data_IF_129406347769
#
_entry.id   IF_129406347769
#
_cell.length_a   1.000
_cell.length_b   1.000
_cell.length_c   1.000
_cell.angle_alpha   90.00
_cell.angle_beta   90.00
_cell.angle_gamma   90.00
#
_symmetry.space_group_name_H-M   'P 1'
#
loop_
_entity.id
_entity.type
_entity.pdbx_description
1 polymer ?
#
# COMPACT_ATOMS: atom_id res chain seq x y z
N UNK A 1 -4.56 -1.79 8.83
CA UNK A 1 -4.97 -2.92 7.71
C UNK A 1 -5.70 -3.33 7.67
N UNK A 2 -5.74 -2.76 6.12
CA UNK A 2 -7.55 -3.21 5.41
C UNK A 2 -7.32 -4.63 4.64
N UNK A 3 -8.02 -5.48 6.11
CA UNK A 3 -7.97 -7.14 5.67
C UNK A 3 -9.12 -7.77 4.15
N UNK A 4 -8.38 -8.92 3.91
CA UNK A 4 -9.35 -9.32 2.98
C UNK A 4 -10.88 -9.29 3.14
N UNK A 5 -11.17 -9.34 4.76
CA UNK A 5 -12.38 -8.92 4.65
C UNK A 5 -13.25 -7.98 4.28
N UNK A 6 -12.29 -6.45 3.71
CA UNK A 6 -13.17 -5.63 3.31
C UNK A 6 -13.26 -5.51 2.00
N UNK A 7 -11.89 -6.85 1.24
CA UNK A 7 -12.19 -6.96 0.16
C UNK A 7 -13.45 -7.62 -0.46
N UNK A 8 -13.80 -8.97 0.37
CA UNK A 8 -14.59 -9.34 0.13
C UNK A 8 -15.95 -8.99 0.22
N UNK A 9 -16.50 -7.98 1.13
CA UNK A 9 -17.90 -7.10 1.42
C UNK A 9 -17.75 -6.07 0.28
N UNK A 10 -16.67 -5.30 0.22
CA UNK A 10 -17.15 -4.53 -0.91
C UNK A 10 -17.70 -5.27 -2.43
N UNK A 11 -16.59 -6.66 -2.44
CA UNK A 11 -17.14 -7.84 -3.57
C UNK A 11 -18.40 -7.93 -3.48
N UNK A 12 -18.91 -8.68 -2.58
CA UNK A 12 -19.98 -8.90 -2.07
C UNK A 12 -21.45 -7.90 -1.94
N UNK A 13 -21.53 -6.62 -2.00
CA UNK A 13 -22.63 -6.19 -1.58
C UNK A 13 -22.18 -4.79 -2.90
N UNK A 14 -21.53 -4.38 -3.55
CA UNK A 14 -21.30 -4.17 -5.00
C UNK A 14 -22.18 -4.75 -5.75
N UNK A 15 -21.71 -6.34 -5.88
CA UNK A 15 -22.19 -7.16 -6.80
C UNK A 15 -24.07 -6.65 -6.81
N UNK A 16 -24.12 -7.62 -5.51
CA UNK A 16 -25.57 -7.26 -5.14
C UNK A 16 -26.45 -5.91 -5.00
N UNK A 17 -25.76 -5.32 -5.15
CA UNK A 17 -26.37 -3.66 -6.29
C UNK A 17 -26.51 -3.64 -7.75
N UNK A 18 -25.78 -5.03 -8.34
CA UNK A 18 -25.81 -5.01 -9.62
C UNK A 18 -25.05 -4.49 -10.74
N UNK A 19 -24.00 -3.87 -9.58
CA UNK A 19 -22.37 -2.86 -10.38
C UNK A 19 -21.82 -4.27 -10.66
N UNK A 20 -21.32 -4.35 -12.00
CA UNK A 20 -20.38 -5.57 -12.10
C UNK A 20 -19.08 -4.59 -12.18
N UNK A 21 -18.49 -5.07 -10.94
CA UNK A 21 -16.25 -5.24 -10.53
C UNK A 21 -15.53 -5.39 -11.51
N UNK A 22 -14.79 -4.31 -11.73
CA UNK A 22 -13.57 -4.76 -13.03
C UNK A 22 -12.39 -5.15 -12.20
N UNK A 23 -12.12 -4.00 -11.05
CA UNK A 23 -11.06 -3.96 -10.25
C UNK A 23 -11.58 -4.29 -9.04
N UNK A 24 -11.35 -4.74 -7.29
CA UNK A 24 -10.75 -4.60 -6.71
C UNK A 24 -9.72 -4.24 -5.85
N UNK A 25 -9.59 -3.48 -5.47
CA UNK A 25 -7.89 -3.84 -4.19
C UNK A 25 -8.26 -2.47 -3.19
N UNK A 26 -6.97 -2.64 -2.30
CA UNK A 26 -6.83 -1.91 -0.76
C UNK A 26 -6.96 -0.61 -1.04
N UNK A 27 -8.97 0.56 -0.47
CA UNK A 27 -9.29 1.65 -0.93
C UNK A 27 -9.60 2.07 -2.25
N UNK A 28 -9.77 1.09 -3.19
CA UNK A 28 -10.61 1.50 -4.60
C UNK A 28 -11.15 0.52 -4.94
N UNK A 29 -12.56 0.54 -5.44
CA UNK A 29 -13.36 -0.31 -6.47
C UNK A 29 -13.33 0.42 -7.56
N UNK A 30 -13.40 -0.31 -8.64
CA UNK A 30 -13.86 -0.01 -10.07
C UNK A 30 -15.04 -0.75 -10.52
N UNK A 31 -15.86 -0.17 -11.17
CA UNK A 31 -16.97 -0.36 -11.39
C UNK A 31 -16.92 -0.62 -12.83
N UNK A 32 -17.19 -0.83 -13.78
CA UNK A 32 -17.92 -1.18 -15.12
C UNK A 32 -19.57 0.18 -14.86
N UNK A 33 -18.78 1.41 -15.95
CA UNK A 33 -20.17 2.13 -16.06
C UNK A 33 -20.53 2.37 -17.49
N UNK A 34 -20.44 1.16 -18.18
CA UNK A 34 -21.51 0.87 -19.08
C UNK A 34 -22.53 -0.41 -18.97
N UNK A 35 -22.64 -0.61 -18.02
CA UNK A 35 -23.53 -1.71 -17.08
C UNK A 35 -25.07 -0.91 -17.57
N UNK A 36 -26.09 -1.20 -17.72
CA UNK A 36 -27.57 -1.02 -17.24
C UNK A 36 -27.80 -0.27 -16.45
N UNK A 37 -27.16 -0.19 -15.66
CA UNK A 37 -27.24 0.94 -14.33
C UNK A 37 -26.69 1.51 -13.56
N UNK A 38 -26.88 2.49 -13.85
CA UNK A 38 -26.18 4.11 -13.45
C UNK A 38 -26.16 4.10 -11.79
N UNK A 39 -24.66 3.97 -11.46
CA UNK A 39 -24.65 4.03 -10.06
C UNK A 39 -25.40 5.08 -9.32
N UNK A 40 -26.01 4.67 -8.15
CA UNK A 40 -26.78 5.54 -7.26
C UNK A 40 -25.51 5.58 -6.00
N UNK A 41 -25.19 7.32 -5.99
CA UNK A 41 -23.99 7.52 -5.51
C UNK A 41 -24.71 7.63 -3.53
N UNK A 42 -25.88 7.77 -3.48
CA UNK A 42 -26.24 7.64 -2.06
C UNK A 42 -26.70 6.12 -1.71
N UNK A 43 -27.19 5.26 -2.39
CA UNK A 43 -27.11 3.90 -2.38
C UNK A 43 -25.88 3.57 -2.04
N UNK A 44 -24.91 3.85 -2.40
CA UNK A 44 -23.81 3.33 -2.87
C UNK A 44 -22.98 3.74 -1.08
N UNK A 45 -23.18 5.13 -0.68
CA UNK A 45 -22.75 5.72 0.31
C UNK A 45 -23.64 4.82 1.62
N UNK A 46 -24.58 4.59 1.92
CA UNK A 46 -25.51 4.39 2.26
C UNK A 46 -25.20 2.63 2.57
N UNK A 47 -24.86 1.88 1.96
CA UNK A 47 -24.23 0.48 2.05
C UNK A 47 -22.65 0.58 2.59
N UNK A 48 -21.51 1.59 2.08
CA UNK A 48 -20.28 1.59 2.39
C UNK A 48 -20.60 1.87 3.94
N UNK A 49 -21.16 2.61 4.65
CA UNK A 49 -21.91 3.51 6.03
C UNK A 49 -22.11 2.32 6.82
N UNK A 50 -22.85 1.27 6.13
CA UNK A 50 -23.70 0.27 7.31
C UNK A 50 -22.25 -0.43 7.44
N UNK A 51 -21.31 -1.06 6.81
CA UNK A 51 -20.43 -1.79 6.69
C UNK A 51 -18.91 -0.85 7.42
N UNK A 52 -18.95 -0.06 7.66
CA UNK A 52 -18.19 0.92 8.64
C UNK A 52 -17.08 1.64 7.10
N UNK A 53 -17.14 1.94 6.21
CA UNK A 53 -16.86 2.40 5.24
C UNK A 53 -17.48 3.79 4.84
N UNK A 54 -16.39 4.54 4.79
CA UNK A 54 -16.81 5.90 3.66
C UNK A 54 -16.20 6.35 2.60
N UNK A 55 -17.21 7.00 2.17
CA UNK A 55 -16.88 7.64 0.71
C UNK A 55 -16.06 8.66 0.42
N UNK A 56 -14.92 8.31 0.11
CA UNK A 56 -13.60 9.77 -0.14
C UNK A 56 -14.22 10.92 -1.34
N UNK A 57 -15.10 12.17 -0.74
CA UNK A 57 -15.82 13.45 -1.65
C UNK A 57 -14.45 14.22 -1.64
N UNK A 58 -13.39 13.98 -0.81
CA UNK A 58 -12.90 15.21 -1.23
C UNK A 58 -11.46 15.25 -2.11
N UNK A 59 -11.23 16.04 -2.75
CA UNK A 59 -10.10 15.84 -3.58
C UNK A 59 -8.63 15.44 -3.65
N UNK A 60 -8.46 16.16 -2.20
CA UNK A 60 -7.17 16.20 -1.67
C UNK A 60 -7.03 14.58 -1.30
N UNK A 61 -8.43 14.22 -0.57
CA UNK A 61 -7.65 12.74 0.18
C UNK A 61 -7.92 12.03 -0.96
N UNK A 62 -8.73 11.73 -2.27
CA UNK A 62 -8.47 10.91 -3.32
C UNK A 62 -7.05 11.12 -3.88
N UNK A 63 -6.15 12.45 -4.01
CA UNK A 63 -4.69 12.67 -4.20
C UNK A 63 -4.09 11.73 -3.60
N UNK A 64 -4.24 11.94 -1.98
CA UNK A 64 -3.53 11.20 -1.22
C UNK A 64 -3.52 9.70 -1.07
N UNK A 65 -4.82 8.91 -1.66
CA UNK A 65 -5.07 7.54 -1.42
C UNK A 65 -4.39 7.31 -3.13
N UNK A 66 -4.25 7.75 -4.17
CA UNK A 66 -3.91 7.95 -5.18
C UNK A 66 -2.00 7.73 -5.27
N UNK A 67 -2.02 8.42 -4.46
CA UNK A 67 -0.42 8.62 -3.53
C UNK A 67 -0.10 6.97 -3.78
N UNK A 68 -0.76 6.63 -2.03
CA UNK A 68 -0.50 5.75 -1.09
C UNK A 68 -0.46 4.26 -2.37
N UNK A 69 -1.41 4.15 -3.15
CA UNK A 69 -1.35 2.60 -4.20
C UNK A 69 -0.22 3.43 -5.16
N UNK A 70 0.40 3.99 -5.66
CA UNK A 70 1.31 4.29 -6.75
C UNK A 70 2.57 3.89 -5.92
N UNK A 71 2.68 4.00 -4.38
CA UNK A 71 4.05 3.56 -3.53
C UNK A 71 4.09 2.58 -3.76
N UNK A 72 2.51 1.86 -2.83
CA UNK A 72 2.41 0.10 -2.78
C UNK A 72 3.14 -0.43 -4.21
N UNK A 73 2.91 0.07 -5.35
CA UNK A 73 2.67 -1.00 -6.82
C UNK A 73 4.49 -0.61 -7.27
N UNK A 74 4.85 1.09 -6.43
CA UNK A 74 6.55 1.09 -6.92
C UNK A 74 7.35 0.49 -6.18
N UNK A 75 7.24 -0.20 -4.82
CA UNK A 75 7.46 -1.06 -4.00
C UNK A 75 7.43 -2.47 -4.32
N UNK A 76 6.41 -2.89 -5.00
CA UNK A 76 6.34 -4.20 -5.23
C UNK A 76 7.14 -4.24 -6.64
N UNK A 77 7.13 -3.24 -7.58
CA UNK A 77 7.58 -3.67 -9.07
C UNK A 77 9.19 -3.48 -8.84
N UNK A 78 9.80 -2.48 -7.61
CA UNK A 78 11.11 -2.54 -7.60
C UNK A 78 11.58 -4.06 -6.88
N UNK A 79 11.10 -4.50 -5.63
CA UNK A 79 11.24 -6.20 -5.16
C UNK A 79 11.55 -6.76 -6.38
N UNK A 80 10.70 -7.26 -7.20
CA UNK A 80 10.44 -7.56 -8.44
C UNK A 80 11.13 -8.01 -9.28
N UNK A 81 11.17 -6.45 -9.59
CA UNK A 81 12.56 -6.35 -10.55
C UNK A 81 14.19 -5.86 -10.26
N UNK A 82 14.32 -5.54 -8.86
CA UNK A 82 15.52 -5.21 -8.32
C UNK A 82 16.12 -4.16 -8.81
N UNK A 83 15.26 -3.20 -9.43
CA UNK A 83 15.58 -2.07 -10.36
C UNK A 83 15.54 -0.63 -8.97
N UNK A 84 15.88 0.15 -8.56
CA UNK A 84 15.55 0.74 -7.75
C UNK A 84 14.47 1.76 -8.26
N UNK A 85 13.39 2.59 -7.72
CA UNK A 85 12.52 3.20 -7.88
C UNK A 85 12.54 5.02 -7.46
N UNK A 86 12.54 5.91 -8.27
CA UNK A 86 12.57 6.73 -8.37
C UNK A 86 10.87 7.56 -7.40
N UNK A 87 10.69 7.51 -6.64
CA UNK A 87 8.96 7.90 -6.14
C UNK A 87 9.02 9.13 -6.47
N UNK A 88 9.38 10.39 -6.15
CA UNK A 88 10.02 11.20 -6.91
C UNK A 88 9.13 11.51 -8.13
N UNK A 89 9.85 11.03 -8.96
CA UNK A 89 9.62 11.13 -10.32
C UNK A 89 8.47 10.35 -10.96
N UNK A 90 7.75 9.48 -10.29
CA UNK A 90 6.87 8.00 -10.71
C UNK A 90 5.62 8.85 -10.18
N UNK A 91 5.66 9.43 -8.90
CA UNK A 91 4.26 9.69 -8.23
C UNK A 91 4.07 10.80 -8.89
N UNK A 92 4.89 12.10 -9.65
CA UNK A 92 4.86 13.51 -10.19
C UNK A 92 4.32 13.09 -11.82
N UNK A 93 5.15 11.85 -12.47
CA UNK A 93 4.48 11.46 -13.93
C UNK A 93 3.04 10.87 -14.04
N UNK A 94 3.18 9.78 -12.79
CA UNK A 94 1.14 9.32 -13.14
C UNK A 94 0.50 10.74 -12.50
N UNK A 95 0.72 11.54 -11.42
CA UNK A 95 -0.35 12.35 -10.95
C UNK A 95 -0.38 13.93 -12.06
N UNK A 96 0.35 13.46 -12.85
CA UNK A 96 0.99 15.53 -13.41
C UNK A 96 0.87 16.25 -12.74
N UNK A 97 1.80 15.81 -11.53
CA UNK A 97 1.72 16.96 -10.60
C UNK A 97 3.02 17.02 -9.85
N UNK A 98 3.57 18.19 -9.73
CA UNK A 98 5.09 18.29 -8.80
C UNK A 98 4.61 18.18 -7.41
N UNK A 99 6.09 17.18 -7.10
CA UNK A 99 6.08 16.96 -6.26
C UNK A 99 5.70 17.31 -4.61
N UNK A 100 7.04 18.45 -4.90
CA UNK A 100 6.50 19.31 -3.49
C UNK A 100 5.00 19.74 -2.97
N UNK A 101 4.57 19.65 -4.10
CA UNK A 101 2.94 20.06 -4.02
C UNK A 101 2.49 18.77 -2.89
N UNK A 102 2.67 17.69 -3.89
CA UNK A 102 2.16 16.37 -3.36
C UNK A 102 2.33 15.98 -1.96
N UNK A 103 3.83 16.01 -1.77
CA UNK A 103 4.84 15.91 -0.76
C UNK A 103 4.04 16.97 0.54
N UNK A 104 3.49 18.13 0.24
CA UNK A 104 3.10 19.06 1.31
C UNK A 104 1.71 18.47 1.47
N UNK A 105 0.62 18.77 0.57
CA UNK A 105 -0.39 17.90 1.08
C UNK A 105 -0.43 16.30 1.23
N UNK A 106 0.35 15.50 1.20
CA UNK A 106 0.12 14.36 1.77
C UNK A 106 0.65 14.41 3.41
N UNK A 107 1.53 15.92 3.60
CA UNK A 107 2.12 15.78 5.01
C UNK A 107 0.98 16.30 5.51
N UNK A 108 -0.28 17.10 5.08
CA UNK A 108 -0.87 18.21 5.80
C UNK A 108 -1.96 17.07 6.44
N UNK A 109 -2.46 16.17 5.30
CA UNK A 109 -3.35 15.15 5.77
C UNK A 109 -3.09 13.82 6.66
N UNK A 110 -1.88 13.57 6.35
CA UNK A 110 -1.43 11.92 7.04
C UNK A 110 -0.45 12.23 8.32
N UNK A 111 -0.17 13.64 8.54
CA UNK A 111 0.56 14.08 9.64
C UNK A 111 2.12 13.37 9.90
N UNK A 112 2.35 13.20 8.66
CA UNK A 112 4.06 12.83 8.20
C UNK A 112 4.43 13.12 6.79
N UNK A 113 5.61 13.12 6.82
CA UNK A 113 5.90 13.21 5.10
C UNK A 113 6.26 12.14 4.38
N UNK A 114 5.93 12.37 3.24
CA UNK A 114 5.50 10.99 2.10
C UNK A 114 7.16 10.18 2.14
N UNK A 115 8.06 11.11 2.29
CA UNK A 115 9.38 10.49 2.43
C UNK A 115 9.15 9.51 3.30
N UNK A 116 9.10 9.95 4.47
CA UNK A 116 8.94 9.21 5.95
C UNK A 116 7.93 7.89 5.86
N UNK A 117 6.72 7.87 4.78
CA UNK A 117 5.93 7.13 4.37
C UNK A 117 6.45 5.86 3.68
N UNK A 118 6.90 6.43 2.46
CA UNK A 118 7.71 5.38 1.55
C UNK A 118 8.64 4.48 2.47
N UNK A 119 9.29 4.87 2.77
CA UNK A 119 10.37 3.97 4.49
C UNK A 119 9.40 3.44 4.88
N UNK A 120 8.69 3.89 5.91
CA UNK A 120 8.02 2.67 6.55
C UNK A 120 6.72 1.59 6.03
N UNK A 121 6.57 2.04 4.41
CA UNK A 121 6.00 1.17 3.85
C UNK A 121 7.22 0.06 2.94
N UNK A 122 8.51 0.57 2.73
CA UNK A 122 9.44 -0.63 2.09
C UNK A 122 9.96 -0.84 3.58
N UNK A 123 10.03 -0.96 4.82
CA UNK A 123 10.37 -1.34 6.14
C UNK A 123 9.38 -2.65 6.39
N UNK A 124 7.83 -2.15 6.02
CA UNK A 124 6.47 -3.29 6.33
C UNK A 124 7.05 -4.20 5.50
N UNK A 125 7.21 -4.28 3.87
CA UNK A 125 7.34 -5.10 3.27
C UNK A 125 8.85 -6.17 4.02
N UNK A 126 10.50 -5.33 4.17
CA UNK A 126 11.02 -6.23 4.65
C UNK A 126 10.94 -7.03 5.87
N UNK A 127 10.09 -6.36 6.87
CA UNK A 127 9.56 -7.29 8.04
C UNK A 127 8.53 -8.42 7.11
N UNK A 128 7.52 -8.57 6.91
CA UNK A 128 7.07 -9.78 5.77
C UNK A 128 8.12 -10.20 5.03
N UNK A 129 9.11 -10.14 4.66
CA UNK A 129 10.00 -10.79 3.46
C UNK A 129 10.89 -11.77 4.26
N UNK A 130 11.31 -10.93 5.67
CA UNK A 130 12.24 -11.79 6.80
C UNK A 130 11.34 -12.79 7.67
N UNK A 131 9.93 -12.43 7.57
CA UNK A 131 9.38 -13.42 8.50
C UNK A 131 9.05 -14.87 7.51
N UNK A 132 8.29 -14.26 6.54
CA UNK A 132 7.84 -15.55 5.44
C UNK A 132 8.28 -15.75 3.90
N UNK A 133 9.68 -15.89 3.91
CA UNK A 133 10.98 -16.16 3.29
C UNK A 133 11.85 -16.45 3.17
N UNK A 134 12.76 -17.56 2.67
CA UNK A 134 14.15 -17.36 3.17
C UNK A 134 15.02 -16.74 2.96
N UNK A 135 15.05 -15.54 2.20
CA UNK A 135 15.76 -14.68 1.40
C UNK A 135 16.43 -14.18 2.37
N UNK A 136 17.97 -13.69 2.41
CA UNK A 136 19.07 -12.53 3.21
C UNK A 136 18.67 -11.70 3.49
N UNK A 137 18.84 -11.05 4.45
CA UNK A 137 18.57 -9.42 4.54
C UNK A 137 19.46 -8.63 3.17
N UNK A 138 20.85 -9.40 3.01
CA UNK A 138 21.20 -9.36 1.84
C UNK A 138 20.80 -8.90 0.60
N UNK A 139 19.91 -9.92 0.38
CA UNK A 139 18.89 -10.39 -1.01
C UNK A 139 17.47 -9.13 -0.89
N UNK A 140 16.98 -8.94 0.17
CA UNK A 140 16.23 -8.00 0.50
C UNK A 140 16.58 -6.93 0.41
N UNK A 141 17.28 -5.92 0.52
CA UNK A 141 18.46 -5.34 0.38
C UNK A 141 18.68 -4.86 -0.79
N UNK A 142 19.12 -5.72 -2.06
CA UNK A 142 19.63 -5.20 -3.01
C UNK A 142 18.06 -5.45 -4.32
N UNK A 143 17.28 -6.32 -3.91
CA UNK A 143 15.46 -6.12 -3.95
C UNK A 143 14.82 -4.84 -4.16
N UNK A 144 15.11 -4.44 -2.90
CA UNK A 144 14.48 -2.81 -2.13
C UNK A 144 15.33 -2.01 -2.56
N UNK A 145 16.40 -2.08 -3.63
CA UNK A 145 16.82 -1.23 -4.02
C UNK A 145 17.87 -0.20 -3.22
N UNK A 146 18.47 -0.70 -1.73
CA UNK A 146 19.33 -0.14 -1.06
C UNK A 146 20.49 -0.30 -1.58
N UNK A 147 21.15 0.93 -1.55
CA UNK A 147 22.80 0.46 -1.50
C UNK A 147 23.87 -0.22 -1.24
N UNK A 148 23.23 -0.71 -0.13
CA UNK A 148 23.82 -2.04 0.73
C UNK A 148 23.01 -2.61 2.31
N UNK A 149 23.19 -3.99 2.13
CA UNK A 149 22.83 -4.27 3.49
C UNK A 149 22.27 -3.63 5.13
N UNK A 150 24.11 -2.78 5.00
CA UNK A 150 24.32 -1.90 6.55
C UNK A 150 23.05 -1.18 6.35
N UNK A 151 22.44 -0.63 5.06
CA UNK A 151 21.78 0.78 5.04
C UNK A 151 20.46 0.70 5.70
N UNK A 152 19.95 -1.21 5.01
CA UNK A 152 18.57 -1.46 5.33
C UNK A 152 18.69 -2.09 6.55
N UNK A 153 19.83 -2.26 7.28
CA UNK A 153 19.87 -2.84 8.31
C UNK A 153 19.90 -1.96 9.52
N UNK A 154 20.05 -0.61 9.40
CA UNK A 154 19.96 0.26 10.43
C UNK A 154 18.89 0.79 10.11
N UNK A 155 18.15 1.01 8.72
CA UNK A 155 16.99 1.49 8.95
C UNK A 155 15.84 0.64 9.79
N UNK A 156 15.73 -0.66 9.50
CA UNK A 156 15.32 -1.39 9.88
C UNK A 156 14.79 -1.30 11.83
N UNK A 157 16.37 -1.23 11.92
CA UNK A 157 16.41 -1.52 13.75
C UNK A 157 15.60 0.34 14.06
N UNK A 158 16.09 1.57 13.22
CA UNK A 158 15.65 2.36 13.74
C UNK A 158 13.76 3.02 13.42
N UNK A 159 13.61 1.76 12.70
CA UNK A 159 11.89 2.22 12.11
C UNK A 159 11.20 0.80 12.88
N UNK A 160 11.82 -0.05 13.69
CA UNK A 160 11.27 -1.00 14.20
C UNK A 160 11.53 -1.26 15.34
N UNK A 161 12.59 -0.68 16.17
CA UNK A 161 13.44 -1.61 17.42
C UNK A 161 14.13 -2.82 17.51
N UNK A 162 14.20 -3.54 16.18
CA UNK A 162 14.37 -5.05 16.42
C UNK A 162 15.15 -4.88 14.93
N UNK A 163 15.92 -6.06 15.35
CA UNK A 163 17.40 -6.73 14.00
C UNK A 163 16.45 -7.33 12.93
N UNK A 164 17.21 -7.93 11.89
CA UNK A 164 16.88 -8.40 10.97
C UNK A 164 16.83 -10.04 11.57
N UNK A 165 17.74 -10.06 12.60
CA UNK A 165 17.79 -11.63 13.24
C UNK A 165 16.78 -12.02 14.35
N UNK A 166 16.13 -10.57 15.03
CA UNK A 166 14.61 -10.96 15.68
C UNK A 166 13.52 -11.41 14.14
N UNK A 167 13.26 -11.20 13.33
CA UNK A 167 12.23 -11.36 12.38
C UNK A 167 12.70 -12.67 12.44
N UNK A 168 13.84 -13.25 11.36
CA UNK A 168 14.72 -14.94 11.50
C UNK A 168 13.94 -15.28 12.66
N UNK A 169 14.19 -15.26 13.87
CA UNK A 169 13.69 -15.67 14.90
C UNK A 169 12.58 -16.22 14.67
N UNK A 170 11.23 -15.24 14.55
CA UNK A 170 9.93 -15.53 14.62
C UNK A 170 9.66 -16.22 13.58
N UNK A 171 10.35 -16.27 12.49
CA UNK A 171 10.15 -17.09 11.36
C UNK A 171 10.63 -18.53 11.65
N UNK A 172 11.12 -18.34 12.51
CA UNK A 172 11.83 -20.05 13.37
C UNK A 172 10.29 -20.89 14.02
N UNK A 173 9.77 -19.53 14.91
CA UNK A 173 8.96 -19.99 16.07
C UNK A 173 7.30 -20.62 15.60
N UNK A 174 7.19 -19.76 14.18
CA UNK A 174 6.14 -19.91 13.50
C UNK A 174 6.33 -21.07 12.80
N UNK A 175 7.37 -21.62 11.87
CA UNK A 175 7.49 -22.95 11.09
C UNK A 175 7.58 -23.79 12.55
N UNK A 176 7.79 -23.76 13.17
CA UNK A 176 7.73 -24.92 14.55
C UNK A 176 6.36 -25.43 15.00
N UNK A 177 5.30 -24.35 14.63
CA UNK A 177 4.39 -24.61 14.73
C UNK A 177 3.29 -24.92 13.48
N UNK A 178 3.86 -25.01 12.52
CA UNK A 178 2.94 -25.86 11.44
C UNK A 178 3.74 -27.06 10.89
#
# INVERSE_FOLDING_TARGET
MVCFRCIYVLDHEISNLGYEILNIRLGRVVINSESNVTPDLMVIKSMLNKHGFELLYDKNEKIVEEIKIIVEDGIQQQFNQGIPVKFSLLISSILHKDYDSLSSLFSSLQGLTLEKYIIHRKIEKVKELLVYTNQSLSDIAYAMGYSSPSHLSNQLKKYTGFTSSYYKQIRRDKMSLM
#
